data_IF_786515466751
#
_entry.id   IF_786515466751
#
_cell.length_a   1.000
_cell.length_b   1.000
_cell.length_c   1.000
_cell.angle_alpha   90.00
_cell.angle_beta   90.00
_cell.angle_gamma   90.00
#
_symmetry.space_group_name_H-M   'P 1'
#
loop_
_entity.id
_entity.type
_entity.pdbx_description
1 polymer ?
#
# COMPACT_ATOMS: atom_id res chain seq x y z
N UNK A 1 -21.76 19.23 19.49
CA UNK A 1 -21.06 17.46 19.63
C UNK A 1 -22.23 16.37 19.16
N UNK A 2 -23.13 16.50 19.58
CA UNK A 2 -24.36 15.22 18.97
C UNK A 2 -24.84 15.20 17.74
N UNK A 3 -24.46 16.56 16.73
CA UNK A 3 -24.29 16.02 15.26
C UNK A 3 -23.30 15.80 14.72
N UNK A 4 -21.87 15.83 15.04
CA UNK A 4 -20.80 15.39 14.22
C UNK A 4 -20.72 13.60 14.65
N UNK A 5 -21.20 13.03 15.87
CA UNK A 5 -21.26 11.80 16.06
C UNK A 5 -22.65 10.91 15.40
N UNK A 6 -23.22 11.41 15.11
CA UNK A 6 -24.19 11.15 13.97
C UNK A 6 -23.96 11.09 12.97
N UNK A 7 -23.01 12.23 12.27
CA UNK A 7 -22.23 11.68 10.72
C UNK A 7 -21.17 11.53 10.73
N UNK A 8 -20.54 10.78 11.80
CA UNK A 8 -19.13 9.77 11.81
C UNK A 8 -20.13 8.37 11.96
N UNK A 9 -20.83 8.13 12.15
CA UNK A 9 -21.39 6.61 12.06
C UNK A 9 -21.99 6.58 11.10
N UNK A 10 -23.34 7.78 10.12
CA UNK A 10 -23.51 7.66 9.16
C UNK A 10 -22.33 6.95 7.88
N UNK A 11 -21.37 7.96 8.21
CA UNK A 11 -20.12 7.79 6.86
C UNK A 11 -19.53 5.95 7.40
N UNK A 12 -19.42 5.88 8.70
CA UNK A 12 -18.84 4.11 9.21
C UNK A 12 -19.78 2.96 8.66
N UNK A 13 -21.46 3.63 8.56
CA UNK A 13 -21.95 2.49 7.89
C UNK A 13 -22.15 2.70 6.59
N UNK A 14 -22.43 3.94 5.42
CA UNK A 14 -22.04 3.30 4.37
C UNK A 14 -20.65 3.05 3.78
N UNK A 15 -19.72 2.76 4.83
CA UNK A 15 -18.04 2.59 3.73
C UNK A 15 -18.41 0.74 4.49
N UNK A 16 -18.89 0.67 5.13
CA UNK A 16 -19.49 -1.36 5.58
C UNK A 16 -20.37 -2.21 4.72
N UNK A 17 -21.42 -0.92 4.52
CA UNK A 17 -22.35 -1.33 2.97
C UNK A 17 -21.60 -1.35 1.88
N UNK A 18 -20.69 -0.56 1.55
CA UNK A 18 -20.79 -0.90 -0.16
C UNK A 18 -19.45 -1.66 -0.30
N UNK A 19 -18.67 -2.05 1.14
CA UNK A 19 -18.10 -3.04 0.95
C UNK A 19 -18.39 -4.14 0.77
N UNK A 20 -19.77 -4.75 1.44
CA UNK A 20 -20.58 -5.76 1.18
C UNK A 20 -21.22 -5.93 -0.48
N UNK A 21 -21.41 -4.75 -1.07
CA UNK A 21 -21.89 -5.02 -2.11
C UNK A 21 -21.05 -5.15 -3.31
N UNK A 22 -19.76 -5.02 -2.53
CA UNK A 22 -18.58 -5.36 -4.19
C UNK A 22 -18.28 -7.05 -4.30
N UNK A 23 -19.29 -7.83 -3.96
CA UNK A 23 -19.21 -9.34 -4.39
C UNK A 23 -17.75 -9.91 -3.87
N UNK A 24 -16.70 -9.09 -2.94
CA UNK A 24 -15.55 -9.85 -2.74
C UNK A 24 -16.14 -10.64 -1.74
N UNK A 25 -15.31 -12.20 -1.69
CA UNK A 25 -15.87 -12.88 -1.00
C UNK A 25 -14.89 -12.97 0.68
N UNK A 26 -15.68 -12.10 1.31
CA UNK A 26 -15.08 -11.81 2.67
C UNK A 26 -14.50 -13.16 3.59
N UNK A 27 -14.10 -13.49 3.63
CA UNK A 27 -13.61 -15.02 4.28
C UNK A 27 -14.03 -14.42 6.08
N UNK A 28 -15.46 -14.57 6.74
CA UNK A 28 -16.52 -14.59 7.89
C UNK A 28 -15.18 -14.54 8.84
N UNK A 29 -14.26 -15.42 8.99
CA UNK A 29 -13.08 -16.06 10.07
C UNK A 29 -12.40 -14.44 10.13
N UNK A 30 -12.05 -14.23 9.43
CA UNK A 30 -10.82 -13.06 9.29
C UNK A 30 -11.03 -12.17 9.60
N UNK A 31 -12.79 -11.40 9.21
CA UNK A 31 -13.54 -10.48 10.14
C UNK A 31 -13.61 -10.74 11.51
N UNK A 32 -14.19 -11.94 12.07
CA UNK A 32 -14.04 -12.49 13.43
C UNK A 32 -12.71 -11.85 14.24
N UNK A 33 -11.29 -12.39 14.14
CA UNK A 33 -9.83 -11.70 14.42
C UNK A 33 -9.72 -10.35 14.32
N UNK A 34 -10.70 -9.53 13.09
CA UNK A 34 -10.07 -7.85 13.21
C UNK A 34 -11.03 -7.79 14.54
N UNK A 35 -12.85 -7.92 14.43
CA UNK A 35 -13.04 -7.63 15.42
C UNK A 35 -12.92 -7.32 17.06
N UNK A 36 -12.20 -8.87 17.32
CA UNK A 36 -11.76 -9.19 17.97
C UNK A 36 -10.51 -8.37 18.43
N UNK A 37 -10.07 -7.68 17.51
CA UNK A 37 -8.51 -7.15 17.79
C UNK A 37 -8.97 -5.72 18.21
N UNK A 38 -9.91 -5.47 17.33
CA UNK A 38 -10.36 -3.64 17.67
C UNK A 38 -11.11 -3.62 19.21
N UNK A 39 -11.16 -4.58 19.76
CA UNK A 39 -12.66 -4.63 20.86
C UNK A 39 -11.50 -4.55 22.01
N UNK A 40 -9.99 -5.43 22.04
CA UNK A 40 -8.84 -5.51 23.16
C UNK A 40 -8.33 -3.67 22.51
N UNK A 41 -8.38 -2.85 21.51
CA UNK A 41 -8.03 -1.97 21.60
C UNK A 41 -8.75 -0.53 22.47
N UNK A 42 -10.17 -0.49 22.05
CA UNK A 42 -11.44 0.01 22.54
C UNK A 42 -11.49 -0.59 24.46
N UNK A 43 -10.82 -1.46 24.89
CA UNK A 43 -10.98 -1.55 26.20
C UNK A 43 -9.33 -0.93 26.68
N UNK A 44 -8.36 -0.73 25.93
CA UNK A 44 -7.50 -0.07 26.79
C UNK A 44 -7.67 1.54 26.32
N UNK A 45 -7.84 1.52 25.40
CA UNK A 45 -8.42 3.36 25.55
C UNK A 45 -9.18 3.94 26.76
N UNK A 46 -10.38 2.67 27.11
CA UNK A 46 -11.12 3.28 28.07
C UNK A 46 -10.75 2.92 29.53
N UNK A 47 -9.42 2.04 29.93
CA UNK A 47 -8.60 2.48 31.10
C UNK A 47 -7.90 3.63 30.88
N UNK A 48 -6.92 4.20 29.55
CA UNK A 48 -6.50 5.42 29.27
C UNK A 48 -7.52 6.56 29.31
N UNK A 49 -8.56 6.26 29.01
CA UNK A 49 -9.18 8.26 29.55
C UNK A 49 -9.88 7.80 30.69
N UNK A 50 -9.73 6.74 31.34
CA UNK A 50 -9.92 6.75 32.76
C UNK A 50 -8.80 7.10 33.53
N UNK A 51 -8.00 7.13 33.20
CA UNK A 51 -6.74 7.77 34.80
C UNK A 51 -6.27 8.89 33.79
N UNK A 52 -6.43 9.22 32.61
CA UNK A 52 -6.69 10.78 32.34
C UNK A 52 -7.57 11.81 32.93
N UNK A 53 -8.61 11.15 33.06
CA UNK A 53 -9.57 12.09 34.17
C UNK A 53 -9.33 11.72 35.61
N UNK A 54 -9.02 10.72 36.24
CA UNK A 54 -8.74 10.80 37.62
C UNK A 54 -7.24 12.12 37.55
N UNK A 55 -6.39 11.76 36.69
CA UNK A 55 -5.56 12.85 37.20
C UNK A 55 -5.72 14.45 36.74
N UNK A 56 -6.39 14.83 36.00
CA UNK A 56 -7.20 16.22 35.90
C UNK A 56 -7.89 16.48 36.97
N UNK A 57 -8.71 15.70 37.63
CA UNK A 57 -9.95 15.71 38.67
C UNK A 57 -8.71 15.94 39.80
N UNK A 58 -7.82 15.46 40.13
CA UNK A 58 -6.84 15.42 41.25
C UNK A 58 -5.95 16.44 41.00
N UNK A 59 -5.85 17.32 39.80
CA UNK A 59 -5.17 18.71 39.64
C UNK A 59 -5.85 19.89 39.19
N UNK A 60 -7.02 19.87 39.68
CA UNK A 60 -8.03 20.88 39.45
C UNK A 60 -8.21 21.73 40.74
N UNK A 61 -6.87 21.66 41.68
CA UNK A 61 -7.57 21.88 43.11
C UNK A 61 -6.13 23.06 43.56
N UNK A 62 -5.43 23.46 42.32
CA UNK A 62 -4.05 24.99 42.77
C UNK A 62 -4.56 25.88 41.93
N UNK A 63 -5.30 26.71 41.56
CA UNK A 63 -5.55 27.71 40.70
C UNK A 63 -4.88 29.18 41.98
N UNK A 64 -3.55 29.66 41.81
CA UNK A 64 -2.78 30.40 42.45
C UNK A 64 -2.48 31.41 41.33
N UNK A 65 -3.30 32.90 41.23
CA UNK A 65 -2.80 33.60 40.43
C UNK A 65 -1.55 34.24 39.94
N UNK A 66 -1.24 34.71 39.02
CA UNK A 66 -0.64 35.62 38.52
C UNK A 66 0.92 35.89 38.64
N UNK A 67 1.56 35.76 37.96
CA UNK A 67 2.82 36.74 37.78
C UNK A 67 2.70 36.69 35.92
N UNK A 68 2.71 38.24 36.03
CA UNK A 68 3.26 38.45 34.05
C UNK A 68 4.83 38.08 34.16
N UNK A 69 5.73 37.51 33.83
CA UNK A 69 7.29 37.65 33.59
C UNK A 69 7.15 37.27 31.46
N UNK A 70 7.98 38.62 31.35
CA UNK A 70 8.53 38.27 29.98
C UNK A 70 9.96 37.76 30.16
N UNK A 71 9.57 35.91 29.71
CA UNK A 71 10.96 35.45 29.42
C UNK A 71 11.29 35.22 28.05
N UNK A 72 12.82 36.08 27.94
CA UNK A 72 13.23 36.02 26.70
C UNK A 72 14.08 34.68 26.57
N UNK A 73 13.31 33.60 26.32
CA UNK A 73 14.15 32.13 26.03
C UNK A 73 14.06 31.78 24.66
N UNK A 74 15.69 32.09 24.40
CA UNK A 74 16.32 30.93 23.33
C UNK A 74 15.71 29.81 23.13
N UNK A 75 14.89 29.18 22.55
CA UNK A 75 14.71 27.72 22.68
C UNK A 75 15.57 26.89 21.63
N UNK A 76 16.32 26.73 22.47
CA UNK A 76 17.38 25.17 21.86
C UNK A 76 16.38 24.23 21.42
N UNK A 77 16.22 24.17 20.39
CA UNK A 77 14.77 22.61 19.90
C UNK A 77 16.13 21.70 20.16
N UNK A 78 15.62 21.24 21.15
CA UNK A 78 16.22 19.89 21.11
C UNK A 78 15.44 18.82 19.98
N UNK A 79 16.19 18.45 19.10
CA UNK A 79 15.90 17.12 18.03
C UNK A 79 15.30 16.19 18.49
N UNK A 80 14.13 15.97 19.13
CA UNK A 80 13.79 14.77 19.97
C UNK A 80 12.91 14.20 18.42
N UNK A 81 13.85 13.40 18.09
CA UNK A 81 13.73 11.92 16.73
C UNK A 81 12.18 11.75 17.43
N UNK A 82 11.35 11.82 16.73
CA UNK A 82 9.88 11.71 16.56
C UNK A 82 9.64 10.28 15.97
N UNK A 83 10.00 8.94 16.51
CA UNK A 83 10.07 8.02 15.36
C UNK A 83 8.50 7.64 15.35
N UNK A 84 8.23 8.45 14.29
CA UNK A 84 6.42 8.13 13.75
C UNK A 84 7.03 6.75 13.16
N UNK A 85 6.15 5.57 13.68
CA UNK A 85 6.32 4.36 13.35
C UNK A 85 5.43 4.58 12.34
N UNK A 86 5.87 4.59 11.15
CA UNK A 86 5.32 4.03 9.65
C UNK A 86 4.10 3.35 9.87
N UNK A 87 2.99 3.91 9.32
CA UNK A 87 1.65 2.91 9.43
C UNK A 87 2.38 1.92 8.32
N UNK A 88 2.14 0.52 8.93
CA UNK A 88 2.73 -0.39 7.91
C UNK A 88 1.21 -0.75 6.65
N UNK A 89 1.09 0.19 5.80
CA UNK A 89 0.42 0.02 4.65
C UNK A 89 1.25 -1.59 3.87
N UNK A 90 0.83 -2.29 4.67
CA UNK A 90 1.07 -3.92 3.79
C UNK A 90 0.89 -3.89 2.50
N UNK A 91 1.67 -3.28 1.72
CA UNK A 91 1.50 -4.07 0.35
C UNK A 91 2.03 -5.62 0.19
N UNK A 92 0.46 -6.18 0.20
CA UNK A 92 0.19 -7.42 0.27
C UNK A 92 0.64 -8.00 -1.10
N UNK A 93 1.92 -8.04 -1.38
CA UNK A 93 2.22 -8.61 -3.14
C UNK A 93 2.86 -10.06 -2.78
N UNK A 94 2.21 -10.40 -3.49
CA UNK A 94 2.76 -12.61 -3.82
C UNK A 94 1.60 -13.09 -2.98
N UNK A 95 -0.04 -12.80 -3.26
CA UNK A 95 -0.43 -14.47 -3.42
C UNK A 95 -0.45 -14.57 -4.80
N UNK A 96 0.45 -15.79 -4.99
CA UNK A 96 0.23 -16.43 -6.39
C UNK A 96 -0.99 -17.46 -6.92
N UNK A 97 -1.58 -16.72 -7.17
CA UNK A 97 -2.86 -17.08 -8.39
C UNK A 97 -2.63 -17.88 -9.56
N UNK A 98 -2.13 -18.84 -9.02
CA UNK A 98 -2.14 -19.97 -9.81
C UNK A 98 -4.07 -20.16 -10.89
N UNK A 99 -4.10 -19.40 -12.07
CA UNK A 99 -5.25 -19.79 -12.56
C UNK A 99 -4.92 -20.51 -13.50
N UNK A 100 -5.52 -21.88 -12.51
CA UNK A 100 -6.01 -23.09 -13.51
C UNK A 100 -6.69 -23.26 -14.13
N UNK A 101 -7.42 -22.31 -15.40
CA UNK A 101 -8.04 -22.68 -16.62
C UNK A 101 -7.38 -23.19 -17.61
N UNK A 102 -7.93 -25.08 -17.61
CA UNK A 102 -7.71 -25.86 -18.31
C UNK A 102 -9.15 -25.81 -19.01
N UNK A 103 -9.26 -26.33 -20.25
CA UNK A 103 -10.32 -26.38 -21.32
C UNK A 103 -11.01 -25.11 -21.58
N UNK A 104 -10.10 -24.72 -22.36
CA UNK A 104 -11.94 -24.47 -23.86
C UNK A 104 -10.75 -24.47 -25.12
N UNK A 105 -11.22 -25.48 -26.17
CA UNK A 105 -11.04 -25.97 -27.13
C UNK A 105 -10.65 -24.77 -28.30
N UNK A 106 -10.17 -24.92 -29.21
CA UNK A 106 -9.96 -24.90 -30.45
C UNK A 106 -10.48 -23.42 -31.29
N UNK A 107 -10.18 -22.61 -32.35
CA UNK A 107 -9.72 -23.06 -33.44
C UNK A 107 -8.71 -21.61 -33.90
N UNK A 108 -7.21 -22.08 -34.39
CA UNK A 108 -6.88 -21.53 -35.33
C UNK A 108 -6.25 -20.00 -35.68
N UNK A 109 -5.29 -19.14 -35.50
CA UNK A 109 -5.07 -18.04 -35.99
C UNK A 109 -2.95 -18.23 -35.53
N UNK A 110 -2.28 -18.57 -36.68
CA UNK A 110 -0.94 -18.74 -36.79
C UNK A 110 -0.12 -16.97 -35.99
N UNK A 111 -0.15 -16.92 -34.97
CA UNK A 111 0.78 -15.76 -34.35
C UNK A 111 1.58 -17.10 -33.40
N UNK A 112 2.80 -16.57 -33.64
CA UNK A 112 3.71 -17.16 -33.51
C UNK A 112 4.21 -16.79 -32.08
N UNK A 113 2.93 -16.97 -30.90
CA UNK A 113 2.34 -17.54 -29.32
C UNK A 113 3.59 -18.06 -29.06
N UNK A 114 4.91 -16.87 -28.45
CA UNK A 114 5.77 -17.16 -27.52
C UNK A 114 5.04 -18.56 -26.66
N UNK A 115 4.93 -19.04 -26.23
CA UNK A 115 4.37 -19.87 -24.64
C UNK A 115 5.04 -19.45 -23.63
N UNK A 116 4.66 -18.43 -22.87
CA UNK A 116 4.76 -17.81 -22.40
C UNK A 116 5.67 -18.45 -20.64
N UNK A 117 6.80 -18.86 -20.37
CA UNK A 117 6.78 -20.16 -19.18
C UNK A 117 6.60 -19.26 -17.85
N UNK A 118 6.09 -19.86 -16.63
CA UNK A 118 5.77 -19.22 -15.58
C UNK A 118 7.12 -18.24 -14.68
N UNK A 119 8.25 -18.81 -15.37
CA UNK A 119 9.35 -18.07 -15.13
C UNK A 119 9.33 -16.61 -15.89
N UNK A 120 8.56 -16.77 -17.36
CA UNK A 120 8.77 -15.48 -17.84
C UNK A 120 7.66 -14.72 -17.41
N UNK A 121 6.60 -15.14 -16.93
CA UNK A 121 5.28 -14.50 -16.02
C UNK A 121 5.72 -13.93 -14.87
N UNK A 122 6.43 -14.67 -14.20
CA UNK A 122 7.20 -13.87 -12.83
C UNK A 122 8.06 -12.73 -12.97
N UNK A 123 9.12 -13.04 -14.12
CA UNK A 123 10.08 -12.08 -13.91
C UNK A 123 9.27 -10.96 -14.72
N UNK A 124 8.62 -10.87 -15.46
CA UNK A 124 7.52 -9.51 -15.84
C UNK A 124 6.89 -9.07 -14.25
N UNK A 125 6.31 -9.94 -13.62
CA UNK A 125 5.58 -9.17 -12.62
C UNK A 125 6.81 -8.56 -11.99
N UNK A 126 8.16 -9.05 -11.58
CA UNK A 126 8.88 -8.44 -11.18
C UNK A 126 9.45 -7.21 -11.67
N UNK A 127 9.91 -7.38 -12.74
CA UNK A 127 9.49 -5.74 -13.55
C UNK A 127 9.05 -4.91 -13.54
N UNK A 128 7.36 -4.68 -12.94
CA UNK A 128 6.33 -3.96 -12.73
C UNK A 128 6.37 -3.77 -11.53
N UNK A 129 7.07 -4.49 -10.60
CA UNK A 129 7.02 -4.06 -9.15
C UNK A 129 8.26 -3.05 -8.94
N UNK A 130 9.40 -3.26 -9.73
CA UNK A 130 10.94 -2.60 -9.65
C UNK A 130 10.31 -1.19 -10.42
N UNK A 131 9.45 -0.98 -11.12
CA UNK A 131 9.07 0.43 -12.18
C UNK A 131 8.50 1.00 -11.02
N UNK A 132 6.91 0.55 -10.45
CA UNK A 132 6.56 0.99 -9.17
C UNK A 132 7.40 2.07 -8.26
N UNK A 133 8.14 1.18 -7.64
CA UNK A 133 9.47 1.23 -6.62
C UNK A 133 10.05 2.68 -7.05
N UNK A 134 10.81 2.80 -8.20
CA UNK A 134 11.57 3.33 -8.48
C UNK A 134 10.86 4.73 -8.87
N UNK A 135 9.56 4.95 -9.20
CA UNK A 135 8.27 5.53 -9.15
C UNK A 135 8.17 6.00 -7.72
N UNK A 136 7.87 5.22 -7.20
CA UNK A 136 7.71 5.94 -5.18
C UNK A 136 8.78 6.31 -5.11
N UNK A 137 10.20 5.97 -5.66
CA UNK A 137 11.65 6.40 -4.95
C UNK A 137 12.04 8.11 -5.18
N UNK A 138 11.32 8.11 -6.88
CA UNK A 138 11.90 9.66 -7.59
C UNK A 138 10.15 10.41 -6.86
N UNK A 139 9.73 10.31 -6.55
CA UNK A 139 8.39 10.83 -5.88
C UNK A 139 8.94 11.86 -4.33
N UNK A 140 9.84 10.98 -3.69
CA UNK A 140 10.20 10.97 -2.77
C UNK A 140 11.48 11.89 -2.42
N UNK A 141 12.15 11.65 -3.07
CA UNK A 141 13.67 12.63 -3.34
C UNK A 141 13.58 13.30 -4.25
N UNK A 142 14.22 14.51 -3.69
CA UNK A 142 14.87 15.63 -4.75
C UNK A 142 15.95 15.27 -5.83
N UNK A 143 16.58 14.12 -5.67
CA UNK A 143 17.50 13.63 -7.24
C UNK A 143 16.98 12.77 -7.52
N UNK A 144 16.05 12.41 -8.32
CA UNK A 144 15.65 11.29 -9.58
C UNK A 144 16.42 10.13 -9.61
N UNK A 145 16.42 9.02 -9.27
CA UNK A 145 17.27 7.62 -9.69
C UNK A 145 16.62 7.90 -11.13
N UNK A 146 18.51 7.87 -11.85
CA UNK A 146 18.67 7.61 -13.21
C UNK A 146 18.82 6.38 -13.96
N UNK A 147 19.52 5.37 -13.08
CA UNK A 147 20.26 4.04 -13.39
C UNK A 147 19.65 3.24 -11.86
N UNK A 148 18.90 1.87 -12.33
CA UNK A 148 18.75 1.06 -11.66
C UNK A 148 19.31 0.65 -10.44
N UNK A 149 19.15 0.88 -8.97
CA UNK A 149 19.73 0.81 -8.01
C UNK A 149 19.09 -0.31 -6.72
N UNK A 150 19.37 -1.62 -6.90
CA UNK A 150 18.46 -2.21 -6.14
C UNK A 150 18.83 -1.77 -4.65
N UNK A 151 20.02 -1.68 -4.27
CA UNK A 151 20.50 -1.07 -2.67
C UNK A 151 19.40 -0.05 -2.34
N UNK A 152 19.50 1.31 -3.27
CA UNK A 152 18.91 1.99 -2.83
C UNK A 152 17.79 1.67 -2.84
N UNK A 153 16.43 1.07 -3.27
CA UNK A 153 15.25 0.67 -3.17
C UNK A 153 14.71 -0.34 -1.97
N UNK A 154 16.06 -1.08 -1.72
CA UNK A 154 15.72 -2.17 -0.26
C UNK A 154 16.36 -1.28 0.66
N UNK A 155 17.26 -0.07 0.98
CA UNK A 155 17.46 0.37 1.83
C UNK A 155 16.22 1.41 2.60
N UNK A 156 15.59 2.12 1.32
CA UNK A 156 14.83 3.52 1.34
C UNK A 156 13.19 2.56 1.83
N UNK A 157 13.01 1.40 1.54
CA UNK A 157 11.73 0.91 1.87
C UNK A 157 10.98 1.11 1.04
N UNK A 158 11.67 0.77 -0.43
CA UNK A 158 10.35 0.96 -1.82
C UNK A 158 10.50 -0.55 -1.78
N UNK A 159 11.16 -1.77 -1.68
CA UNK A 159 11.31 -3.35 -1.55
C UNK A 159 11.43 -3.78 -0.80
N UNK A 160 10.55 -4.54 0.18
CA UNK A 160 11.33 -5.39 0.93
C UNK A 160 12.21 -6.20 1.15
N UNK A 161 13.05 -7.02 -0.37
CA UNK A 161 14.17 -7.53 -0.52
C UNK A 161 14.30 -7.06 -2.18
N UNK A 162 15.67 -7.60 -2.38
CA UNK A 162 16.07 -7.25 -3.70
C UNK A 162 15.42 -8.76 -4.41
N UNK A 163 14.87 -8.44 -5.77
CA UNK A 163 13.90 -8.76 -6.22
C UNK A 163 15.00 -10.04 -7.45
N UNK A 164 14.47 -11.28 -7.87
CA UNK A 164 15.55 -12.25 -8.54
C UNK A 164 14.82 -12.59 -9.69
N UNK A 165 15.52 -12.49 -10.92
CA UNK A 165 14.82 -13.29 -11.97
C UNK A 165 14.74 -15.11 -11.98
N UNK A 166 14.01 -15.69 -12.08
CA UNK A 166 13.95 -17.11 -11.28
C UNK A 166 14.68 -17.94 -12.33
N UNK A 167 15.09 -17.09 -13.70
CA UNK A 167 16.02 -18.06 -14.26
C UNK A 167 17.60 -17.53 -14.44
N UNK A 168 17.74 -16.39 -13.10
CA UNK A 168 18.98 -16.10 -13.36
C UNK A 168 19.59 -14.95 -14.20
N UNK A 169 18.57 -14.34 -14.36
CA UNK A 169 18.40 -12.72 -14.97
C UNK A 169 19.26 -11.95 -14.29
N UNK A 170 19.52 -10.55 -14.46
CA UNK A 170 20.04 -9.32 -14.12
C UNK A 170 18.84 -8.21 -14.64
N UNK A 171 18.31 -7.50 -13.82
CA UNK A 171 17.67 -6.63 -14.65
C UNK A 171 18.49 -5.27 -14.35
N UNK A 172 18.50 -4.77 -15.26
CA UNK A 172 19.06 -3.18 -15.92
C UNK A 172 18.02 -1.88 -16.00
N UNK A 173 18.59 -0.77 -16.05
CA UNK A 173 17.34 0.22 -16.33
C UNK A 173 17.70 0.40 -17.93
N UNK A 174 16.08 0.29 -18.88
CA UNK A 174 16.23 0.85 -20.03
C UNK A 174 16.07 2.18 -20.77
N UNK A 175 16.59 2.85 -20.63
CA UNK A 175 16.82 4.53 -20.66
C UNK A 175 16.86 5.41 -19.68
N UNK A 176 16.49 6.04 -19.67
CA UNK A 176 16.69 7.46 -18.28
C UNK A 176 15.44 6.81 -17.45
N UNK A 177 15.50 6.78 -16.49
CA UNK A 177 14.68 6.62 -15.56
C UNK A 177 13.70 7.52 -14.97
N UNK A 178 14.15 8.73 -15.22
CA UNK A 178 13.26 10.21 -15.11
C UNK A 178 12.37 10.49 -16.10
N UNK A 179 11.88 9.58 -17.22
CA UNK A 179 11.61 10.37 -18.25
C UNK A 179 10.47 9.05 -19.00
N UNK A 180 9.37 9.85 -19.99
CA UNK A 180 8.52 8.74 -20.49
C UNK A 180 8.84 7.54 -20.80
N UNK A 181 10.43 7.17 -21.46
CA UNK A 181 10.65 6.24 -21.86
C UNK A 181 11.58 5.28 -20.87
N UNK A 182 10.98 5.52 -19.45
CA UNK A 182 12.06 4.84 -18.03
C UNK A 182 11.38 3.47 -18.52
N UNK A 183 12.27 2.49 -18.34
CA UNK A 183 11.82 0.78 -18.70
C UNK A 183 12.85 0.31 -17.43
N UNK A 184 12.21 -0.83 -17.44
CA UNK A 184 13.11 -2.07 -16.38
C UNK A 184 13.15 -3.11 -17.46
N UNK A 185 14.70 -3.59 -17.67
CA UNK A 185 14.91 -4.98 -18.71
C UNK A 185 15.48 -6.56 -17.83
N UNK A 186 15.24 -7.46 -18.44
CA UNK A 186 15.61 -8.45 -17.77
C UNK A 186 17.31 -9.35 -18.82
N UNK A 187 18.12 -9.59 -18.28
CA UNK A 187 19.11 -9.94 -19.15
C UNK A 187 18.44 -11.57 -20.31
N UNK A 188 17.94 -11.73 -19.60
CA UNK A 188 17.16 -13.33 -19.62
C UNK A 188 15.75 -12.86 -20.78
N UNK A 189 14.94 -11.70 -20.41
CA UNK A 189 13.55 -11.89 -20.84
C UNK A 189 13.46 -10.71 -21.68
N UNK A 190 14.00 -9.65 -21.56
CA UNK A 190 14.29 -8.19 -22.05
C UNK A 190 13.52 -7.65 -21.23
N UNK A 191 12.74 -6.59 -22.25
CA UNK A 191 11.92 -5.54 -21.78
C UNK A 191 10.00 -5.25 -22.13
N UNK A 192 9.90 -6.31 -22.49
CA UNK A 192 8.74 -6.34 -23.26
C UNK A 192 7.83 -6.16 -22.29
N UNK A 193 6.91 -5.19 -22.46
CA UNK A 193 6.05 -3.74 -22.32
C UNK A 193 4.18 -4.24 -22.43
N UNK A 194 4.68 -5.20 -23.36
CA UNK A 194 3.66 -5.48 -24.17
C UNK A 194 2.23 -7.37 -23.59
N UNK A 195 2.72 -7.10 -22.43
CA UNK A 195 2.08 -8.17 -21.81
C UNK A 195 1.03 -8.15 -20.84
N UNK A 196 0.36 -6.33 -20.73
CA UNK A 196 -0.48 -5.66 -20.08
C UNK A 196 -1.83 -5.55 -20.50
N UNK A 197 -2.17 -6.67 -21.11
CA UNK A 197 -3.36 -6.39 -22.26
C UNK A 197 -4.34 -7.66 -22.55
N UNK A 198 -4.66 -8.26 -20.94
CA UNK A 198 -6.07 -8.76 -20.72
C UNK A 198 -6.25 -8.53 -19.37
N UNK A 199 -6.82 -7.53 -18.94
CA UNK A 199 -8.08 -6.96 -17.76
C UNK A 199 -8.96 -7.27 -19.09
N UNK A 200 -9.87 -7.82 -19.37
CA UNK A 200 -11.34 -8.55 -19.63
C UNK A 200 -12.10 -7.33 -18.52
N UNK A 201 -11.76 -6.13 -18.67
CA UNK A 201 -12.64 -5.07 -18.19
C UNK A 201 -14.05 -5.91 -19.00
N UNK A 202 -14.76 -6.62 -18.27
CA UNK A 202 -16.05 -7.43 -18.96
C UNK A 202 -17.17 -5.79 -18.45
N UNK A 203 -17.34 -5.29 -19.77
CA UNK A 203 -18.29 -4.52 -20.52
C UNK A 203 -19.36 -5.46 -20.32
N UNK A 204 -20.24 -5.56 -19.45
CA UNK A 204 -21.43 -6.08 -19.33
C UNK A 204 -21.93 -4.63 -19.22
N UNK A 205 -22.43 -3.98 -19.82
CA UNK A 205 -23.56 -2.83 -19.88
C UNK A 205 -24.49 -3.57 -20.07
N UNK A 206 -25.68 -3.90 -18.42
CA UNK A 206 -27.01 -4.36 -18.49
C UNK A 206 -27.63 -3.31 -17.90
N UNK A 207 -28.40 -2.16 -18.48
CA UNK A 207 -29.43 -1.06 -18.04
C UNK A 207 -30.30 -1.72 -18.01
N UNK A 208 -31.07 -1.97 -17.30
CA UNK A 208 -32.54 -2.15 -17.40
C UNK A 208 -33.37 -0.46 -16.46
N UNK A 209 -34.17 0.29 -17.33
CA UNK A 209 -35.22 -0.05 -18.17
C UNK A 209 -36.66 0.60 -16.99
N UNK A 210 -36.28 1.62 -17.33
CA UNK A 210 -37.93 2.27 -17.10
C UNK A 210 -37.87 3.11 -15.54
#
# INVERSE_FOLDING_TARGET
MKRFFKACVFVLVMMVASMTLTGCNIDLAKIGDFITKIAGVISKVAEGIKSFGETLKNNAGTTTAATTGTATGTATVASETTTVTASDTASTATDTVTVGDADDDEEDDDDAGTTTTDAAKTCAANRRVLMAAIECYNMDHSTMMTSLDMSALVSGKYLKETLKCPEGGTYVSSGDLTGATAGVACSKHGASEDQVGDTDADEEEESPGE
#
